data_IF_224698153065
#
_entry.id   IF_224698153065
#
_cell.length_a   1.000
_cell.length_b   1.000
_cell.length_c   1.000
_cell.angle_alpha   90.00
_cell.angle_beta   90.00
_cell.angle_gamma   90.00
#
_symmetry.space_group_name_H-M   'P 1'
#
loop_
_entity.id
_entity.type
_entity.pdbx_description
1 polymer ?
#
# COMPACT_ATOMS: atom_id res chain seq x y z
N UNK A 1 53.21 37.70 -42.74
CA UNK A 1 52.26 37.39 -41.66
C UNK A 1 51.41 36.26 -41.75
N UNK A 2 51.45 35.75 -41.06
CA UNK A 2 50.98 34.47 -40.67
C UNK A 2 49.73 34.08 -40.25
N UNK A 3 48.32 34.23 -40.90
CA UNK A 3 47.38 33.99 -40.42
C UNK A 3 46.76 32.51 -40.02
N UNK A 4 47.35 32.15 -38.70
CA UNK A 4 46.89 31.20 -38.23
C UNK A 4 45.40 31.06 -37.84
N UNK A 5 44.56 30.58 -38.62
CA UNK A 5 43.34 30.30 -38.68
C UNK A 5 43.30 29.09 -37.43
N UNK A 6 42.89 29.77 -36.79
CA UNK A 6 41.89 28.63 -35.38
C UNK A 6 40.53 27.99 -35.73
N UNK A 7 40.52 27.16 -36.07
CA UNK A 7 39.11 26.65 -36.30
C UNK A 7 38.97 25.71 -34.93
N UNK A 8 38.22 26.88 -34.08
CA UNK A 8 37.41 26.51 -33.29
C UNK A 8 36.70 25.26 -33.70
N UNK A 9 36.87 23.86 -33.39
CA UNK A 9 35.39 23.05 -33.34
C UNK A 9 34.02 24.27 -32.98
N UNK A 10 33.18 24.06 -33.45
CA UNK A 10 32.11 23.99 -32.84
C UNK A 10 31.42 23.19 -32.47
N UNK A 11 31.50 22.89 -31.70
CA UNK A 11 30.86 21.88 -30.20
C UNK A 11 29.63 22.13 -30.08
N UNK A 12 28.60 21.22 -31.29
CA UNK A 12 27.28 21.61 -30.83
C UNK A 12 26.48 21.48 -29.91
N UNK A 13 26.09 22.13 -29.02
CA UNK A 13 25.64 21.83 -27.62
C UNK A 13 24.30 21.64 -27.79
N UNK A 14 23.83 20.61 -27.41
CA UNK A 14 23.13 19.36 -27.09
C UNK A 14 22.22 19.45 -26.31
N UNK A 15 20.82 20.05 -26.61
CA UNK A 15 20.37 20.10 -25.15
C UNK A 15 19.20 19.33 -25.05
N UNK A 16 18.66 18.53 -24.26
CA UNK A 16 17.77 17.63 -23.80
C UNK A 16 16.97 18.80 -22.64
N UNK A 17 15.73 18.81 -23.17
CA UNK A 17 14.78 19.79 -22.33
C UNK A 17 13.35 18.68 -22.52
N UNK A 18 12.08 19.28 -21.18
CA UNK A 18 11.55 18.66 -21.02
C UNK A 18 10.29 19.34 -20.15
N UNK A 19 9.04 19.40 -19.94
CA UNK A 19 8.15 20.06 -19.13
C UNK A 19 7.53 18.58 -18.57
N UNK A 20 7.09 19.26 -17.36
CA UNK A 20 5.58 18.22 -16.61
C UNK A 20 4.74 19.14 -16.12
N UNK A 21 3.75 19.29 -16.42
CA UNK A 21 2.61 20.05 -16.70
C UNK A 21 1.90 19.66 -14.97
N UNK A 22 2.51 20.15 -13.59
CA UNK A 22 1.84 20.44 -12.82
C UNK A 22 1.94 22.20 -12.23
N UNK A 23 1.22 21.88 -11.13
CA UNK A 23 1.11 22.79 -10.53
C UNK A 23 1.71 23.24 -9.13
N UNK A 24 2.92 24.32 -9.25
CA UNK A 24 3.57 24.58 -7.97
C UNK A 24 4.43 23.48 -7.55
N UNK A 25 5.81 23.01 -8.22
CA UNK A 25 6.85 21.86 -8.13
C UNK A 25 7.75 22.80 -6.77
N UNK A 26 7.60 21.60 -5.85
CA UNK A 26 9.07 22.09 -5.12
C UNK A 26 10.16 21.25 -5.77
N UNK A 27 10.88 21.97 -6.27
CA UNK A 27 12.35 21.84 -6.89
C UNK A 27 13.52 20.66 -5.86
N UNK A 28 12.96 20.82 -4.48
CA UNK A 28 14.46 20.36 -3.58
C UNK A 28 13.53 18.78 -3.60
N UNK A 29 12.32 18.49 -4.09
CA UNK A 29 11.80 17.18 -4.05
C UNK A 29 11.80 16.25 -5.43
N UNK A 30 12.02 16.92 -6.13
CA UNK A 30 12.16 16.48 -7.40
C UNK A 30 13.34 16.50 -8.19
N UNK A 31 13.67 15.37 -8.80
CA UNK A 31 14.72 14.90 -9.74
C UNK A 31 14.86 14.33 -11.10
N UNK A 32 15.26 14.85 -11.79
CA UNK A 32 15.63 14.17 -13.44
C UNK A 32 17.24 13.55 -13.40
N UNK A 33 17.25 12.45 -13.77
CA UNK A 33 18.56 11.55 -13.90
C UNK A 33 18.17 11.07 -14.63
N UNK A 34 19.59 11.36 -15.73
CA UNK A 34 19.91 10.53 -17.31
C UNK A 34 21.17 9.63 -16.94
N UNK A 35 20.93 8.20 -16.73
CA UNK A 35 21.51 7.15 -16.62
C UNK A 35 22.25 6.53 -17.31
N UNK A 36 23.71 6.17 -17.26
CA UNK A 36 24.36 5.28 -18.02
C UNK A 36 24.98 4.73 -17.46
N UNK A 37 25.60 3.23 -17.54
CA UNK A 37 26.29 2.54 -16.97
C UNK A 37 27.73 3.10 -16.20
N UNK A 38 28.32 4.07 -17.19
CA UNK A 38 29.25 5.07 -16.65
C UNK A 38 29.21 6.12 -16.17
N UNK A 39 27.74 6.52 -16.36
CA UNK A 39 28.06 8.33 -16.30
C UNK A 39 26.08 8.23 -15.79
N UNK A 40 25.98 9.34 -14.58
CA UNK A 40 25.07 9.28 -14.45
C UNK A 40 25.23 11.17 -14.30
N UNK A 41 24.28 11.43 -14.88
CA UNK A 41 23.95 12.99 -15.23
C UNK A 41 22.80 13.48 -14.08
N UNK A 42 22.67 14.78 -13.32
CA UNK A 42 21.11 14.70 -12.68
C UNK A 42 20.79 16.22 -13.24
N UNK A 43 19.66 16.49 -13.10
CA UNK A 43 19.11 18.33 -12.98
C UNK A 43 17.78 17.93 -12.52
N UNK A 44 17.54 19.09 -11.62
CA UNK A 44 16.20 19.73 -10.74
C UNK A 44 15.38 20.20 -12.07
N UNK A 45 14.09 19.80 -11.22
CA UNK A 45 12.84 20.16 -12.03
C UNK A 45 12.37 21.46 -11.25
N UNK A 46 12.32 22.33 -12.04
CA UNK A 46 11.85 23.95 -11.72
C UNK A 46 10.28 24.09 -11.11
N UNK A 47 10.34 25.03 -10.85
CA UNK A 47 9.32 25.24 -10.66
C UNK A 47 7.74 25.23 -11.07
N UNK A 48 8.65 25.56 -12.38
CA UNK A 48 7.12 25.72 -13.79
C UNK A 48 7.31 24.71 -14.35
N UNK A 49 7.69 23.42 -13.67
CA UNK A 49 7.58 21.80 -14.07
C UNK A 49 8.67 21.66 -15.40
N UNK A 50 9.69 22.37 -15.76
CA UNK A 50 10.59 22.34 -16.83
C UNK A 50 12.07 22.04 -16.21
N UNK A 51 12.80 21.17 -17.05
CA UNK A 51 14.07 21.10 -16.76
C UNK A 51 14.64 21.08 -18.16
N UNK A 52 16.33 21.06 -17.70
CA UNK A 52 17.12 20.92 -18.99
C UNK A 52 18.67 20.39 -18.15
N UNK A 53 19.12 19.89 -19.56
CA UNK A 53 20.69 18.85 -19.15
C UNK A 53 21.11 19.53 -20.53
N UNK A 54 22.48 20.57 -20.26
CA UNK A 54 22.72 20.25 -21.29
C UNK A 54 24.06 19.70 -21.89
N UNK A 55 24.37 19.61 -22.81
CA UNK A 55 25.57 18.54 -22.99
C UNK A 55 25.50 17.57 -22.85
N UNK A 56 24.88 16.39 -22.58
CA UNK A 56 25.00 15.35 -22.69
C UNK A 56 25.70 14.55 -23.31
N UNK A 57 26.96 13.74 -23.11
CA UNK A 57 27.69 13.21 -24.00
C UNK A 57 27.14 12.03 -25.14
N UNK A 58 27.56 11.60 -26.02
CA UNK A 58 27.26 10.83 -27.03
C UNK A 58 26.52 9.50 -26.30
N UNK A 59 25.98 8.62 -26.53
CA UNK A 59 25.77 7.57 -26.13
C UNK A 59 23.98 6.82 -25.72
N UNK A 60 23.54 6.11 -25.18
CA UNK A 60 22.23 5.62 -24.66
C UNK A 60 22.29 5.76 -23.28
N UNK A 61 21.13 6.44 -22.81
CA UNK A 61 20.45 6.61 -21.39
C UNK A 61 19.17 6.48 -21.14
N UNK A 62 19.39 6.07 -20.22
CA UNK A 62 18.04 5.78 -19.46
C UNK A 62 17.51 7.38 -18.40
N UNK A 63 16.93 8.34 -19.07
CA UNK A 63 16.32 9.30 -18.16
C UNK A 63 15.11 8.72 -17.04
N UNK A 64 15.06 8.81 -16.27
CA UNK A 64 13.96 8.82 -14.93
C UNK A 64 13.95 10.24 -14.24
N UNK A 65 12.35 10.43 -14.16
CA UNK A 65 11.94 11.26 -13.60
C UNK A 65 11.51 11.19 -12.19
N UNK A 66 12.04 11.42 -11.63
CA UNK A 66 11.61 11.14 -9.40
C UNK A 66 11.05 12.65 -9.25
N UNK A 67 9.67 12.12 -8.67
CA UNK A 67 8.64 13.41 -8.23
C UNK A 67 8.34 12.59 -6.88
N UNK A 68 8.99 13.01 -5.81
CA UNK A 68 8.49 12.44 -4.34
C UNK A 68 6.77 13.00 -3.87
N UNK A 69 6.26 13.84 -4.70
CA UNK A 69 5.02 14.16 -4.39
C UNK A 69 4.06 13.32 -5.55
N UNK A 70 4.50 13.02 -6.62
CA UNK A 70 3.90 12.86 -7.62
C UNK A 70 4.07 11.61 -8.24
N UNK A 71 3.30 10.39 -8.24
CA UNK A 71 3.49 9.31 -9.38
C UNK A 71 3.46 9.51 -10.94
N UNK A 72 4.55 9.48 -11.79
CA UNK A 72 3.96 9.45 -13.37
C UNK A 72 3.68 8.07 -13.96
N UNK A 73 2.95 8.18 -14.65
CA UNK A 73 1.93 6.93 -15.36
C UNK A 73 3.18 6.00 -16.34
N UNK A 74 4.18 7.19 -16.83
CA UNK A 74 5.25 7.12 -17.34
C UNK A 74 6.67 7.53 -17.04
N UNK A 75 7.29 7.25 -15.99
CA UNK A 75 8.75 7.77 -15.49
C UNK A 75 9.55 7.93 -15.92
N UNK A 76 9.83 6.73 -17.07
CA UNK A 76 11.03 6.12 -17.82
C UNK A 76 10.99 6.53 -19.02
N UNK A 77 12.02 7.07 -19.72
CA UNK A 77 12.49 7.13 -21.05
C UNK A 77 13.76 6.83 -21.95
N UNK A 78 14.18 6.01 -22.84
CA UNK A 78 15.88 5.19 -23.35
C UNK A 78 15.48 6.68 -24.24
N UNK A 79 17.10 8.03 -24.17
CA UNK A 79 17.20 8.71 -24.56
C UNK A 79 18.54 8.34 -25.49
N UNK A 80 18.80 8.59 -26.48
CA UNK A 80 19.88 7.91 -27.49
C UNK A 80 20.30 9.66 -28.13
N UNK A 81 21.51 9.98 -27.40
CA UNK A 81 22.07 11.24 -27.75
C UNK A 81 23.38 10.51 -29.23
N UNK A 82 22.86 11.36 -30.51
CA UNK A 82 24.62 11.27 -31.58
C UNK A 82 24.88 12.08 -31.36
N UNK A 83 26.01 12.91 -32.21
CA UNK A 83 26.40 13.70 -32.57
C UNK A 83 25.55 14.88 -33.61
N UNK A 84 24.70 14.24 -33.98
CA UNK A 84 23.52 15.42 -34.70
C UNK A 84 22.38 15.38 -33.90
N UNK A 85 22.15 13.94 -33.69
CA UNK A 85 20.60 14.67 -32.76
C UNK A 85 20.48 13.76 -31.51
N UNK A 86 19.30 14.46 -30.65
CA UNK A 86 18.78 13.40 -29.58
C UNK A 86 17.24 12.77 -30.10
N UNK A 87 17.25 11.36 -29.72
CA UNK A 87 15.87 10.68 -29.79
C UNK A 87 15.37 10.16 -28.41
N UNK A 88 14.15 10.06 -28.03
CA UNK A 88 13.93 9.51 -27.26
C UNK A 88 12.89 8.89 -27.37
N UNK A 89 12.65 8.24 -26.82
CA UNK A 89 11.57 6.86 -26.78
C UNK A 89 10.95 6.32 -25.29
N UNK A 90 9.72 6.24 -25.34
CA UNK A 90 9.15 5.55 -23.93
C UNK A 90 9.46 3.88 -23.84
N UNK A 91 10.07 3.80 -22.55
CA UNK A 91 10.18 2.58 -22.41
C UNK A 91 9.83 2.23 -20.88
N UNK A 92 9.43 1.00 -20.91
CA UNK A 92 8.21 0.52 -19.98
C UNK A 92 9.16 -0.65 -19.36
N UNK A 93 8.41 -0.89 -17.56
CA UNK A 93 8.92 -1.56 -17.01
C UNK A 93 8.98 -3.07 -17.39
N UNK A 94 10.02 -4.29 -17.34
CA UNK A 94 10.27 -5.38 -17.87
C UNK A 94 10.10 -5.32 -19.60
N UNK A 95 10.54 -4.32 -19.97
CA UNK A 95 10.92 -4.09 -21.64
C UNK A 95 12.51 -4.35 -21.89
N UNK A 96 13.27 -5.05 -22.67
CA UNK A 96 14.20 -5.63 -23.20
C UNK A 96 14.99 -4.08 -23.21
N UNK A 97 16.23 -3.79 -22.92
CA UNK A 97 16.50 -2.37 -23.09
C UNK A 97 17.15 -2.24 -24.51
N UNK A 98 17.64 -3.14 -25.50
CA UNK A 98 17.74 -2.65 -26.86
C UNK A 98 16.13 -2.77 -27.78
N UNK A 99 15.26 -2.96 -26.99
CA UNK A 99 13.98 -2.76 -27.97
C UNK A 99 13.39 -1.35 -27.63
N UNK A 100 14.01 -0.51 -28.85
CA UNK A 100 13.06 0.96 -28.52
C UNK A 100 11.67 1.12 -28.89
N UNK A 101 11.19 1.65 -27.81
CA UNK A 101 9.66 1.79 -27.50
C UNK A 101 9.21 3.10 -28.39
N UNK A 102 7.64 3.62 -28.51
CA UNK A 102 7.55 4.78 -29.20
C UNK A 102 8.43 5.74 -29.29
N UNK A 103 8.33 6.03 -30.21
CA UNK A 103 9.12 7.39 -30.33
C UNK A 103 8.56 8.93 -29.63
N UNK A 104 9.15 9.43 -29.03
CA UNK A 104 8.57 10.77 -28.30
C UNK A 104 9.53 11.97 -28.93
N UNK A 105 8.37 13.00 -29.06
CA UNK A 105 9.15 13.79 -29.61
C UNK A 105 9.32 15.03 -28.28
N UNK A 106 10.74 15.69 -28.61
CA UNK A 106 11.33 16.77 -27.58
C UNK A 106 10.97 17.81 -28.53
N UNK A 107 10.90 19.02 -27.37
CA UNK A 107 10.71 18.99 -25.79
C UNK A 107 10.26 17.99 -25.11
N UNK A 108 10.35 17.03 -24.00
CA UNK A 108 9.52 16.27 -23.55
C UNK A 108 8.21 16.96 -22.64
N UNK A 109 7.29 16.39 -23.01
CA UNK A 109 6.23 17.18 -22.55
C UNK A 109 5.29 16.22 -21.80
N UNK A 110 4.89 16.36 -20.43
CA UNK A 110 4.33 15.20 -20.13
C UNK A 110 2.87 15.77 -19.53
N UNK A 111 1.77 15.92 -19.90
CA UNK A 111 0.28 16.64 -19.27
C UNK A 111 -0.14 16.22 -18.28
N UNK A 112 -0.81 17.01 -17.56
CA UNK A 112 -1.15 17.00 -16.36
C UNK A 112 -1.85 15.03 -15.93
N UNK A 113 -2.91 14.91 -16.71
CA UNK A 113 -3.63 13.29 -16.90
C UNK A 113 -2.29 11.97 -16.81
N UNK A 114 -1.41 12.08 -16.95
CA UNK A 114 -0.20 11.30 -16.84
C UNK A 114 0.53 11.43 -15.58
N UNK A 115 -0.14 12.63 -14.17
CA UNK A 115 0.60 12.63 -12.86
C UNK A 115 -0.46 12.58 -12.09
N UNK A 116 -0.11 11.76 -11.21
CA UNK A 116 -0.92 11.33 -10.00
C UNK A 116 -0.32 11.56 -8.60
N UNK A 117 -1.58 12.36 -7.67
CA UNK A 117 -0.52 12.53 -6.51
C UNK A 117 -0.46 11.46 -5.66
N UNK A 118 1.12 11.41 -4.70
CA UNK A 118 1.37 10.37 -4.27
C UNK A 118 0.54 10.01 -2.75
N UNK A 119 -0.01 9.03 -2.33
CA UNK A 119 -0.77 8.65 -1.58
C UNK A 119 -0.15 7.83 -0.82
N UNK A 120 0.74 8.77 0.72
CA UNK A 120 1.42 8.20 1.51
C UNK A 120 0.98 7.53 3.04
N UNK A 121 0.26 8.00 3.24
CA UNK A 121 -0.88 7.63 4.84
C UNK A 121 -2.09 6.92 3.85
N UNK A 122 -1.86 6.09 4.14
CA UNK A 122 -2.72 5.31 4.21
C UNK A 122 -3.83 5.77 5.46
N UNK A 123 -5.05 6.51 5.52
CA UNK A 123 -6.39 6.82 6.63
C UNK A 123 -6.77 5.02 6.46
N UNK A 124 -6.38 4.63 7.87
CA UNK A 124 -7.15 3.81 8.23
C UNK A 124 -8.71 4.12 8.52
N UNK A 125 -9.14 2.86 8.25
CA UNK A 125 -11.13 3.62 8.39
C UNK A 125 -11.27 3.28 9.54
N UNK A 126 -12.04 4.06 10.54
CA UNK A 126 -11.75 4.23 12.25
C UNK A 126 -12.51 2.96 12.66
N UNK A 127 -12.28 2.22 12.35
CA UNK A 127 -12.74 1.14 13.11
C UNK A 127 -14.17 0.63 12.97
N UNK A 128 -15.36 -0.23 13.63
CA UNK A 128 -16.84 -0.51 13.19
C UNK A 128 -17.53 0.97 13.91
N UNK A 129 -16.77 1.92 13.96
CA UNK A 129 -17.59 2.98 14.88
C UNK A 129 -17.73 4.13 14.30
N UNK A 130 -16.41 4.36 13.61
CA UNK A 130 -16.44 5.85 12.41
C UNK A 130 -17.32 5.71 11.37
N UNK A 131 -17.83 6.93 10.89
CA UNK A 131 -18.85 6.94 9.44
C UNK A 131 -19.73 6.25 9.29
N UNK A 132 -20.74 6.20 10.24
CA UNK A 132 -22.12 5.27 10.57
C UNK A 132 -21.79 3.62 9.84
N UNK A 133 -20.59 3.44 10.16
CA UNK A 133 -20.44 2.25 9.88
C UNK A 133 -20.88 1.26 10.28
N UNK A 134 -21.36 0.82 11.55
CA UNK A 134 -22.45 0.69 12.56
C UNK A 134 -23.05 0.11 11.94
N UNK A 135 -24.14 0.90 11.45
CA UNK A 135 -25.73 0.72 10.63
C UNK A 135 -25.13 -0.22 9.45
N UNK A 136 -24.20 0.38 9.00
CA UNK A 136 -23.70 -0.40 7.22
C UNK A 136 -23.22 -1.94 7.94
N UNK A 137 -22.34 -2.31 8.71
CA UNK A 137 -22.37 -3.03 9.26
C UNK A 137 -23.24 -4.10 10.41
N UNK A 138 -24.20 -3.60 10.53
CA UNK A 138 -25.57 -4.41 10.83
C UNK A 138 -27.29 -4.19 10.14
N UNK A 139 -26.60 -4.02 8.73
CA UNK A 139 -27.44 -4.24 7.67
C UNK A 139 -26.29 -5.81 7.39
N UNK A 140 -25.17 -5.33 7.41
CA UNK A 140 -24.63 -6.21 6.05
C UNK A 140 -25.13 -7.89 7.58
N UNK A 141 -24.89 -7.81 8.84
CA UNK A 141 -24.81 -9.17 9.73
C UNK A 141 -25.70 -8.87 10.63
N UNK A 142 -27.26 -8.95 10.24
CA UNK A 142 -28.37 -8.58 10.98
C UNK A 142 -28.30 -9.84 11.89
N UNK A 143 -27.73 -10.78 12.22
CA UNK A 143 -27.70 -11.90 13.49
C UNK A 143 -26.66 -11.43 14.31
N UNK A 144 -25.75 -11.20 14.33
CA UNK A 144 -24.65 -10.06 15.02
C UNK A 144 -25.28 -9.20 15.86
N UNK A 145 -25.36 -8.05 14.49
CA UNK A 145 -26.25 -7.23 15.46
C UNK A 145 -27.63 -7.09 16.29
N UNK A 146 -28.48 -7.96 15.78
CA UNK A 146 -29.53 -8.37 16.83
C UNK A 146 -28.83 -9.07 18.08
N UNK A 147 -27.82 -9.90 18.41
CA UNK A 147 -26.65 -10.59 19.13
C UNK A 147 -26.18 -9.55 20.31
N UNK A 148 -25.57 -8.25 19.80
CA UNK A 148 -25.16 -7.08 20.38
C UNK A 148 -26.32 -6.34 21.32
N UNK A 149 -27.44 -5.84 20.78
CA UNK A 149 -28.88 -5.49 20.98
C UNK A 149 -29.61 -5.98 21.80
N UNK A 150 -29.65 -7.95 22.20
CA UNK A 150 -29.74 -8.36 22.64
C UNK A 150 -28.85 -8.40 24.30
N UNK A 151 -27.92 -8.46 24.13
CA UNK A 151 -26.70 -8.64 25.08
C UNK A 151 -26.81 -6.87 25.70
N UNK A 152 -26.50 -5.85 25.12
CA UNK A 152 -26.81 -4.77 25.21
C UNK A 152 -28.43 -4.62 26.30
N UNK A 153 -29.46 -4.80 25.93
CA UNK A 153 -30.40 -4.97 27.10
C UNK A 153 -30.62 -6.15 27.86
N UNK A 154 -29.97 -6.60 28.48
CA UNK A 154 -29.55 -7.61 29.04
C UNK A 154 -29.12 -7.15 30.45
N UNK A 155 -27.62 -6.29 29.81
CA UNK A 155 -27.10 -5.02 30.46
C UNK A 155 -27.53 -4.11 31.26
N UNK A 156 -28.44 -3.69 30.54
CA UNK A 156 -28.99 -2.38 30.91
C UNK A 156 -30.40 -2.78 31.39
N UNK A 157 -31.11 -3.75 31.44
CA UNK A 157 -32.44 -4.21 32.22
C UNK A 157 -32.22 -3.65 33.74
N UNK A 158 -31.42 -3.95 34.11
CA UNK A 158 -31.47 -3.53 35.91
C UNK A 158 -31.50 -2.49 36.31
N UNK A 159 -30.98 -1.74 35.34
CA UNK A 159 -30.52 0.02 35.84
C UNK A 159 -32.13 0.33 34.91
N UNK A 160 -32.67 0.12 34.15
CA UNK A 160 -33.66 0.64 33.64
C UNK A 160 -35.31 -0.05 34.49
N UNK A 161 -35.09 -0.88 35.15
CA UNK A 161 -36.46 -1.07 36.08
C UNK A 161 -35.86 -1.05 37.21
N UNK A 162 -34.57 -0.81 38.00
CA UNK A 162 -34.07 0.06 39.08
C UNK A 162 -35.17 2.06 38.87
N UNK A 163 -35.25 2.11 37.86
CA UNK A 163 -36.00 3.44 37.63
C UNK A 163 -37.72 3.40 37.08
N UNK A 164 -38.20 2.21 37.33
CA UNK A 164 -39.73 1.91 37.06
C UNK A 164 -40.29 1.55 38.44
N UNK A 165 -39.06 0.84 39.43
CA UNK A 165 -39.46 0.17 40.71
C UNK A 165 -38.17 -0.13 40.91
N UNK A 166 -37.91 1.00 41.92
CA UNK A 166 -36.52 0.54 42.96
C UNK A 166 -36.10 -0.39 44.19
N UNK A 167 -37.78 -0.66 44.34
CA UNK A 167 -37.62 -2.52 44.91
C UNK A 167 -37.36 -3.49 44.28
N UNK A 168 -37.61 -3.67 42.93
CA UNK A 168 -37.17 -4.76 42.27
C UNK A 168 -35.82 -5.30 42.25
N UNK A 169 -34.46 -4.60 42.21
CA UNK A 169 -33.27 -4.76 41.85
C UNK A 169 -32.68 -5.34 43.44
N UNK A 170 -33.66 -5.30 44.51
CA UNK A 170 -33.05 -5.65 45.76
C UNK A 170 -33.68 -6.71 45.97
N UNK A 171 -35.12 -7.31 45.40
CA UNK A 171 -35.63 -8.40 45.47
C UNK A 171 -35.13 -9.57 44.26
N UNK A 172 -34.43 -9.06 43.44
CA UNK A 172 -34.00 -10.06 42.22
C UNK A 172 -32.40 -10.66 43.53
N UNK A 173 -32.00 -9.66 44.24
CA UNK A 173 -30.92 -10.01 44.57
C UNK A 173 -30.65 -10.72 45.86
N UNK A 174 -31.72 -10.80 46.71
CA UNK A 174 -32.14 -11.50 47.87
C UNK A 174 -32.39 -12.84 47.34
N UNK A 175 -33.50 -13.12 46.15
CA UNK A 175 -33.51 -14.21 45.85
C UNK A 175 -32.62 -15.32 44.85
N UNK A 176 -31.62 -14.28 44.48
CA UNK A 176 -30.18 -15.20 43.97
C UNK A 176 -29.47 -15.27 44.88
N UNK A 177 -29.21 -14.97 46.32
CA UNK A 177 -28.71 -15.34 47.54
C UNK A 177 -28.99 -16.08 48.52
N UNK A 178 -30.43 -16.80 48.34
CA UNK A 178 -30.96 -18.37 48.97
C UNK A 178 -30.04 -19.29 48.49
N UNK A 179 -29.25 -19.93 49.45
CA UNK A 179 -28.94 -21.48 49.60
C UNK A 179 -29.36 -22.32 49.21
N UNK A 180 -29.29 -22.81 48.42
CA UNK A 180 -29.79 -24.14 47.59
C UNK A 180 -30.22 -25.06 48.23
N UNK A 181 -31.35 -25.81 48.58
CA UNK A 181 -31.56 -26.56 50.06
C UNK A 181 -30.53 -27.87 49.59
N UNK A 182 -29.62 -28.34 49.92
CA UNK A 182 -29.12 -29.60 50.28
C UNK A 182 -30.04 -31.03 50.07
N UNK A 183 -29.28 -31.50 48.75
CA UNK A 183 -30.38 -32.95 48.88
C UNK A 183 -30.08 -33.58 49.60
N UNK A 184 -30.44 -34.64 49.36
CA UNK A 184 -30.24 -36.01 50.82
C UNK A 184 -29.43 -37.03 50.08
N UNK A 185 -28.17 -37.01 50.95
CA UNK A 185 -27.28 -37.84 49.94
C UNK A 185 -27.69 -39.72 51.02
N UNK A 186 -27.70 -40.66 50.43
CA UNK A 186 -27.65 -41.81 50.18
C UNK A 186 -28.69 -42.93 49.52
N UNK A 187 -27.97 -43.79 49.04
CA UNK A 187 -28.54 -45.43 48.84
C UNK A 187 -28.71 -45.50 47.60
N UNK A 188 -27.96 -45.64 46.97
CA UNK A 188 -27.62 -47.51 46.53
C UNK A 188 -26.77 -47.56 45.26
N UNK A 189 -25.25 -47.93 45.32
CA UNK A 189 -24.43 -48.72 44.77
C UNK A 189 -25.05 -50.04 44.45
N UNK A 190 -25.14 -50.93 43.27
CA UNK A 190 -25.22 -52.35 42.95
C UNK A 190 -25.17 -52.80 41.48
N UNK A 191 -24.39 -53.03 40.64
CA UNK A 191 -24.22 -54.16 39.77
C UNK A 191 -25.09 -53.89 38.34
N UNK A 192 -24.25 -53.82 37.37
CA UNK A 192 -24.25 -54.75 36.50
C UNK A 192 -23.54 -54.31 35.56
N UNK A 193 -22.48 -54.99 34.64
CA UNK A 193 -21.80 -55.56 33.11
C UNK A 193 -22.57 -54.98 32.30
N UNK A 194 -21.84 -54.93 31.23
CA UNK A 194 -21.41 -55.55 30.12
C UNK A 194 -20.40 -55.24 29.21
N UNK A 195 -19.20 -55.05 28.53
CA UNK A 195 -18.63 -55.40 27.46
C UNK A 195 -19.26 -55.00 26.37
N UNK A 196 -18.82 -54.55 25.00
CA UNK A 196 -18.41 -54.89 23.81
C UNK A 196 -17.64 -53.83 23.35
N UNK A 197 -15.98 -53.79 22.77
CA UNK A 197 -15.45 -53.37 21.57
C UNK A 197 -16.04 -54.40 20.56
N UNK A 198 -15.02 -54.17 19.19
CA UNK A 198 -14.53 -52.90 18.46
C UNK A 198 -14.39 -52.44 17.17
N UNK A 199 -13.25 -51.65 16.93
CA UNK A 199 -13.14 -51.80 15.27
C UNK A 199 -13.80 -50.53 14.65
N UNK A 200 -13.07 -49.46 13.96
CA UNK A 200 -12.19 -49.53 12.50
C UNK A 200 -12.52 -48.17 11.93
N UNK A 201 -10.83 -47.62 11.88
CA UNK A 201 -10.43 -47.89 10.63
C UNK A 201 -9.97 -45.99 10.13
N UNK A 202 -9.12 -46.26 9.85
CA UNK A 202 -8.41 -44.70 9.02
C UNK A 202 -8.57 -43.17 8.72
N UNK A 203 -7.91 -41.97 9.02
CA UNK A 203 -7.09 -42.55 7.71
C UNK A 203 -6.01 -41.10 7.69
N UNK A 204 -4.52 -41.71 7.57
CA UNK A 204 -3.56 -41.04 6.92
C UNK A 204 -3.29 -39.53 7.30
N UNK A 205 -1.76 -39.33 7.65
CA UNK A 205 -0.70 -39.10 7.30
C UNK A 205 -1.35 -37.34 6.21
N UNK A 206 -0.19 -36.59 6.56
CA UNK A 206 1.18 -36.09 5.89
C UNK A 206 1.48 -34.40 5.79
N UNK A 207 2.87 -34.26 6.23
CA UNK A 207 3.16 -32.84 6.53
C UNK A 207 3.48 -31.51 5.57
N UNK A 208 3.87 -30.75 6.21
CA UNK A 208 4.45 -29.72 5.41
C UNK A 208 4.33 -28.56 6.75
N UNK A 209 5.27 -27.60 7.14
CA UNK A 209 6.78 -27.72 6.64
C UNK A 209 7.02 -25.85 6.28
N UNK A 210 6.82 -25.22 7.90
CA UNK A 210 6.94 -23.32 7.42
C UNK A 210 8.62 -23.34 7.76
N UNK A 211 9.53 -22.99 6.64
CA UNK A 211 11.13 -22.51 6.62
C UNK A 211 10.69 -21.47 7.10
N UNK A 212 11.61 -20.76 7.88
CA UNK A 212 11.63 -19.25 8.14
C UNK A 212 13.22 -19.08 7.49
N UNK A 213 13.08 -18.26 6.51
CA UNK A 213 14.33 -17.65 6.13
C UNK A 213 14.76 -16.14 6.88
N UNK A 214 15.89 -16.20 7.09
CA UNK A 214 16.93 -15.26 8.24
C UNK A 214 16.82 -14.24 6.55
N UNK A 215 17.03 -12.70 6.83
CA UNK A 215 17.43 -11.75 6.71
C UNK A 215 18.64 -11.64 6.69
N UNK A 216 19.41 -11.33 5.51
CA UNK A 216 20.96 -10.81 5.41
C UNK A 216 21.15 -9.82 4.94
N UNK A 217 21.90 -9.22 6.69
CA UNK A 217 22.16 -7.52 6.46
C UNK A 217 23.34 -7.49 5.61
N UNK A 218 23.64 -6.44 4.31
CA UNK A 218 24.71 -6.48 3.37
C UNK A 218 24.74 -5.14 4.36
N UNK A 219 26.32 -5.10 4.16
CA UNK A 219 27.35 -3.83 4.53
C UNK A 219 27.49 -3.12 3.07
#
# INVERSE_FOLDING_TARGET
MLFLWLLLPAAFAHQLSGRIEIEDVDSSRTKVELYSPNITISTRILHDGSFTISDPPTGTYKLSLQLQDYALKNDRYRVEVTNENITAHKYVTNQNWTESGSLVELPLFIPFENVVARKYVEISSGGILANNSWVIWAQQNPLMALGVLITAAIGLFPHVMNYFDPGFTKRILEETVQPRPELPENANRSANNKSISPNSIESTTTARGNSQKPIRKRK
#
